data_IF_487688481047
#
_entry.id   IF_487688481047
#
_cell.length_a   1.000
_cell.length_b   1.000
_cell.length_c   1.000
_cell.angle_alpha   90.00
_cell.angle_beta   90.00
_cell.angle_gamma   90.00
#
_symmetry.space_group_name_H-M   'P 1'
#
loop_
_entity.id
_entity.type
_entity.pdbx_description
1 polymer ?
#
# COMPACT_ATOMS: atom_id res chain seq x y z
N UNK A 1 -11.13 8.84 21.99
CA UNK A 1 -10.78 10.63 22.14
C UNK A 1 -10.89 10.78 20.42
N UNK A 2 -11.78 12.41 20.17
CA UNK A 2 -11.97 12.94 19.17
C UNK A 2 -10.63 13.96 19.13
N UNK A 3 -9.45 14.09 18.10
CA UNK A 3 -8.94 15.33 18.04
C UNK A 3 -9.63 16.77 17.50
N UNK A 4 -10.64 16.67 16.99
CA UNK A 4 -11.03 17.83 16.27
C UNK A 4 -13.02 17.53 15.80
N UNK A 5 -13.73 18.66 16.20
CA UNK A 5 -14.94 19.17 15.97
C UNK A 5 -15.45 19.79 14.85
N UNK A 6 -15.56 19.44 13.41
CA UNK A 6 -15.48 19.81 12.58
C UNK A 6 -16.91 18.98 11.58
N UNK A 7 -17.27 19.87 11.22
CA UNK A 7 -18.84 19.39 10.26
C UNK A 7 -18.15 18.52 9.05
N UNK A 8 -19.13 17.83 8.38
CA UNK A 8 -18.39 16.98 7.54
C UNK A 8 -18.24 17.43 6.35
N UNK A 9 -18.19 18.74 5.84
CA UNK A 9 -18.02 19.51 5.16
C UNK A 9 -16.29 19.44 4.74
N UNK A 10 -16.11 20.09 6.26
CA UNK A 10 -14.65 20.77 6.35
C UNK A 10 -13.79 19.40 6.26
N UNK A 11 -14.38 18.64 7.19
CA UNK A 11 -13.47 17.52 7.08
C UNK A 11 -13.23 17.18 5.65
N UNK A 12 -13.99 16.21 5.06
CA UNK A 12 -13.82 16.01 3.73
C UNK A 12 -12.89 17.07 2.97
N UNK A 13 -12.93 18.54 2.83
CA UNK A 13 -12.01 19.48 2.16
C UNK A 13 -10.98 19.70 2.63
N UNK A 14 -10.44 19.25 3.71
CA UNK A 14 -9.46 19.02 4.45
C UNK A 14 -8.39 17.76 4.12
N UNK A 15 -8.97 16.61 3.90
CA UNK A 15 -8.63 15.40 3.70
C UNK A 15 -8.22 15.48 1.71
N UNK A 16 -9.45 15.95 1.67
CA UNK A 16 -9.16 15.88 -0.12
C UNK A 16 -8.05 16.95 -0.98
N UNK A 17 -8.25 18.09 0.09
CA UNK A 17 -6.58 19.27 -0.37
C UNK A 17 -5.43 18.04 0.06
N UNK A 18 -5.13 17.29 1.30
CA UNK A 18 -4.09 16.59 1.41
C UNK A 18 -4.07 15.32 0.67
N UNK A 19 -4.85 14.88 0.24
CA UNK A 19 -4.94 13.81 -0.60
C UNK A 19 -4.29 14.33 -2.41
N UNK A 20 -4.78 15.67 -2.61
CA UNK A 20 -4.37 15.98 -4.26
C UNK A 20 -2.76 16.37 -4.08
N UNK A 21 -2.39 16.75 -2.71
CA UNK A 21 -1.17 17.25 -2.50
C UNK A 21 -0.27 15.91 -2.23
N UNK A 22 -0.28 14.57 -2.00
CA UNK A 22 0.18 13.07 -1.88
C UNK A 22 0.18 13.00 -3.16
N UNK A 23 -1.05 12.75 -3.90
CA UNK A 23 -0.23 12.02 -5.16
C UNK A 23 -0.20 13.04 -6.12
N UNK A 24 -0.21 14.76 -6.04
CA UNK A 24 1.02 15.64 -6.61
C UNK A 24 2.12 14.99 -6.29
N UNK A 25 2.65 14.86 -5.47
CA UNK A 25 3.91 14.51 -5.04
C UNK A 25 4.58 13.00 -5.58
N UNK A 26 3.49 12.24 -5.38
CA UNK A 26 3.77 10.71 -6.05
C UNK A 26 3.92 10.84 -7.20
N UNK A 27 3.04 11.30 -7.97
CA UNK A 27 3.04 11.42 -9.57
C UNK A 27 4.06 12.38 -10.35
N UNK A 28 4.86 13.08 -9.51
CA UNK A 28 6.04 14.04 -9.75
C UNK A 28 7.58 13.21 -9.23
N UNK A 29 7.15 12.66 -8.62
CA UNK A 29 8.56 11.50 -8.05
C UNK A 29 8.28 10.23 -9.25
N UNK A 30 7.37 9.57 -9.52
CA UNK A 30 7.14 8.75 -10.34
C UNK A 30 7.26 9.14 -11.58
N UNK A 31 7.21 10.22 -12.20
CA UNK A 31 7.90 11.14 -13.66
C UNK A 31 9.25 11.40 -13.64
N UNK A 32 9.74 11.54 -12.26
CA UNK A 32 11.25 11.96 -12.24
C UNK A 32 11.88 10.72 -12.02
N UNK A 33 11.26 9.56 -11.53
CA UNK A 33 11.27 8.15 -11.27
C UNK A 33 12.17 7.27 -13.32
N UNK A 34 10.81 7.90 -13.78
CA UNK A 34 10.64 7.27 -15.22
C UNK A 34 11.78 7.72 -16.13
N UNK A 35 11.63 9.40 -15.64
CA UNK A 35 12.65 9.87 -16.46
C UNK A 35 14.32 9.67 -16.35
N UNK A 36 14.47 9.41 -14.87
CA UNK A 36 16.14 8.75 -14.52
C UNK A 36 16.14 7.35 -14.92
N UNK A 37 15.36 6.46 -15.20
CA UNK A 37 15.42 4.70 -15.58
C UNK A 37 15.72 4.69 -17.19
N UNK A 38 15.01 6.00 -17.92
CA UNK A 38 15.09 6.43 -19.32
C UNK A 38 16.61 6.69 -19.53
N UNK A 39 17.18 7.84 -18.87
CA UNK A 39 18.48 8.67 -18.79
C UNK A 39 19.60 6.75 -18.65
N UNK A 40 19.05 6.42 -17.34
CA UNK A 40 20.15 5.22 -17.03
C UNK A 40 20.09 4.02 -18.13
N UNK A 41 18.99 3.35 -18.70
CA UNK A 41 18.67 2.52 -20.10
C UNK A 41 19.31 2.62 -20.87
N UNK A 42 19.26 3.82 -21.22
CA UNK A 42 20.22 4.86 -22.99
C UNK A 42 21.63 4.62 -22.59
N UNK A 43 22.39 5.06 -21.17
CA UNK A 43 23.45 4.97 -20.92
C UNK A 43 23.95 3.37 -20.96
N UNK A 44 23.34 2.60 -20.14
CA UNK A 44 23.43 0.94 -20.37
C UNK A 44 23.41 0.51 -21.81
N UNK A 45 23.01 1.03 -23.21
CA UNK A 45 23.30 0.55 -24.44
C UNK A 45 24.88 0.74 -24.59
N UNK A 46 25.22 1.93 -24.44
CA UNK A 46 26.62 2.55 -24.48
C UNK A 46 26.61 2.53 -26.34
N UNK A 47 25.57 3.12 -27.11
CA UNK A 47 25.18 3.52 -28.23
C UNK A 47 24.77 1.64 -29.14
N UNK A 48 24.88 0.53 -28.29
CA UNK A 48 24.63 -0.52 -28.63
C UNK A 48 23.20 -0.48 -29.54
N UNK A 49 22.42 -1.14 -29.94
CA UNK A 49 20.82 -1.93 -30.39
C UNK A 49 20.20 -1.83 -29.29
N UNK A 50 18.96 -1.55 -29.22
CA UNK A 50 18.26 -1.93 -27.95
C UNK A 50 17.89 -3.37 -27.75
N UNK A 51 17.81 -4.25 -26.68
CA UNK A 51 17.29 -5.84 -26.86
C UNK A 51 16.12 -5.92 -27.60
N UNK A 52 16.06 -7.14 -27.88
CA UNK A 52 14.73 -7.77 -28.89
C UNK A 52 14.01 -8.45 -27.86
N UNK A 53 14.51 -8.38 -26.58
CA UNK A 53 13.77 -8.87 -25.05
C UNK A 53 12.43 -8.40 -24.73
N UNK A 54 11.50 -8.98 -24.71
CA UNK A 54 10.10 -8.27 -24.22
C UNK A 54 10.32 -7.72 -23.24
N UNK A 55 11.09 -7.51 -22.32
CA UNK A 55 11.49 -6.86 -20.91
C UNK A 55 12.96 -5.81 -21.50
N UNK A 56 12.77 -4.61 -21.19
CA UNK A 56 14.03 -3.17 -21.42
C UNK A 56 14.06 -2.03 -21.11
N UNK A 57 13.57 -2.48 -19.60
CA UNK A 57 13.64 -1.44 -18.75
C UNK A 57 14.74 -2.06 -17.44
N UNK A 58 16.05 -0.98 -17.26
CA UNK A 58 16.94 -1.08 -16.30
C UNK A 58 16.25 -0.82 -15.06
N UNK A 59 16.97 -1.44 -14.07
CA UNK A 59 15.95 -0.77 -12.38
C UNK A 59 17.20 -1.09 -11.75
N UNK A 60 16.89 -0.41 -10.89
CA UNK A 60 18.35 -0.04 -9.22
C UNK A 60 18.19 -1.52 -8.70
N UNK A 61 19.23 -1.32 -8.10
CA UNK A 61 19.46 -2.35 -7.35
C UNK A 61 18.72 -2.72 -5.94
N UNK A 62 18.42 -1.81 -5.66
CA UNK A 62 17.47 -2.00 -4.90
C UNK A 62 15.91 -2.60 -5.07
N UNK A 63 15.73 -2.37 -6.19
CA UNK A 63 14.64 -2.48 -6.46
C UNK A 63 14.44 -3.71 -7.78
N UNK A 64 15.35 -4.67 -7.77
CA UNK A 64 15.79 -5.88 -8.61
C UNK A 64 14.19 -6.93 -8.79
N UNK A 65 13.77 -6.82 -7.53
CA UNK A 65 12.15 -7.84 -7.47
C UNK A 65 11.58 -7.59 -8.52
N UNK A 66 11.48 -5.92 -8.94
CA UNK A 66 10.58 -5.70 -9.99
C UNK A 66 10.70 -6.61 -11.14
N UNK A 67 12.26 -6.54 -11.91
CA UNK A 67 11.86 -7.95 -12.78
C UNK A 67 11.73 -9.12 -12.63
N UNK A 68 11.45 -9.43 -11.19
CA UNK A 68 10.98 -10.99 -10.92
C UNK A 68 9.99 -10.65 -11.40
N UNK A 69 8.95 -9.72 -10.05
CA UNK A 69 7.30 -9.36 -10.42
C UNK A 69 6.80 -9.23 -12.03
N UNK A 70 7.41 -8.22 -12.89
CA UNK A 70 7.03 -8.37 -14.08
C UNK A 70 7.17 -9.79 -15.08
N UNK A 71 8.08 -10.04 -14.74
CA UNK A 71 8.17 -11.97 -15.54
C UNK A 71 7.12 -12.82 -14.91
N UNK A 72 6.71 -12.79 -14.02
CA UNK A 72 5.28 -13.14 -13.06
C UNK A 72 4.74 -12.63 -13.09
N UNK A 73 3.82 -11.20 -13.56
CA UNK A 73 2.90 -10.98 -14.42
C UNK A 73 3.16 -11.15 -15.56
N UNK A 74 3.99 -11.42 -15.92
CA UNK A 74 3.84 -12.03 -17.95
C UNK A 74 3.22 -13.67 -17.58
N UNK A 75 3.88 -14.33 -17.41
CA UNK A 75 3.59 -16.05 -17.28
C UNK A 75 2.30 -16.27 -16.56
N UNK A 76 1.91 -15.10 -16.07
CA UNK A 76 0.11 -15.34 -15.85
C UNK A 76 -0.33 -15.21 -17.07
N UNK A 77 -0.47 -14.29 -17.45
CA UNK A 77 -1.15 -13.65 -18.80
C UNK A 77 -0.76 -14.18 -19.77
N UNK A 78 0.15 -15.26 -20.02
CA UNK A 78 0.25 -16.23 -21.11
C UNK A 78 -0.45 -17.32 -20.92
N UNK A 79 -0.62 -17.54 -19.59
CA UNK A 79 -1.59 -18.71 -19.43
C UNK A 79 -0.47 -19.88 -19.36
N UNK A 80 0.67 -19.99 -18.70
CA UNK A 80 1.30 -21.13 -17.99
C UNK A 80 0.63 -21.70 -17.09
N UNK A 81 0.01 -20.40 -16.09
CA UNK A 81 -0.11 -20.76 -14.75
C UNK A 81 -1.64 -19.73 -14.26
N UNK A 82 -2.63 -19.87 -13.66
CA UNK A 82 -3.35 -18.88 -12.94
C UNK A 82 -3.25 -18.38 -11.41
N UNK A 83 -2.10 -19.13 -10.98
CA UNK A 83 -1.18 -19.24 -9.59
C UNK A 83 0.00 -19.23 -9.65
N UNK A 84 0.41 -18.03 -9.31
CA UNK A 84 1.90 -18.37 -9.37
C UNK A 84 2.55 -19.51 -7.85
N UNK A 85 2.84 -20.63 -8.52
CA UNK A 85 3.40 -21.30 -7.31
C UNK A 85 5.00 -22.10 -8.01
N UNK A 86 5.36 -21.52 -8.55
CA UNK A 86 6.38 -22.74 -9.28
C UNK A 86 6.93 -21.71 -10.52
N UNK A 87 7.95 -21.47 -10.73
CA UNK A 87 8.85 -20.61 -11.82
C UNK A 87 10.22 -21.63 -12.30
N UNK A 88 10.21 -21.06 -13.41
CA UNK A 88 12.07 -21.38 -14.37
C UNK A 88 12.50 -20.22 -14.57
N UNK A 89 11.96 -19.43 -14.65
CA UNK A 89 12.72 -18.11 -14.51
C UNK A 89 14.15 -17.44 -13.93
N UNK A 90 14.41 -18.40 -12.55
CA UNK A 90 15.49 -18.30 -11.96
C UNK A 90 15.97 -20.15 -11.56
N UNK A 91 17.22 -20.21 -10.47
CA UNK A 91 17.54 -21.52 -10.29
C UNK A 91 17.38 -22.47 -11.04
N UNK A 92 18.17 -22.25 -12.51
CA UNK A 92 18.31 -22.96 -13.40
C UNK A 92 19.27 -24.21 -12.68
N UNK A 93 19.18 -25.82 -13.39
CA UNK A 93 17.88 -25.95 -14.42
C UNK A 93 16.58 -26.48 -13.88
N UNK A 94 16.66 -26.59 -12.50
CA UNK A 94 15.26 -27.41 -11.63
C UNK A 94 14.23 -26.17 -11.27
N UNK A 95 14.38 -24.59 -11.33
CA UNK A 95 13.30 -23.58 -10.95
C UNK A 95 13.69 -23.55 -9.43
N UNK A 96 12.18 -23.13 -8.85
CA UNK A 96 11.98 -23.11 -7.45
C UNK A 96 10.16 -22.81 -7.53
N UNK A 97 10.12 -22.97 -5.64
CA UNK A 97 8.59 -22.52 -5.41
C UNK A 97 8.66 -20.90 -5.39
N UNK A 98 7.40 -20.08 -5.57
CA UNK A 98 7.53 -19.00 -5.45
C UNK A 98 6.07 -18.97 -4.45
N UNK A 99 6.34 -18.12 -3.56
CA UNK A 99 6.19 -18.21 -1.98
C UNK A 99 5.56 -16.80 -2.04
N UNK A 100 5.80 -15.90 -2.71
CA UNK A 100 4.72 -14.73 -2.92
C UNK A 100 3.21 -14.52 -3.73
N UNK A 101 2.68 -13.93 -3.29
CA UNK A 101 1.37 -13.85 -3.21
C UNK A 101 1.13 -13.89 -5.04
N UNK A 102 0.38 -14.45 -5.33
CA UNK A 102 -0.28 -14.80 -6.62
C UNK A 102 -1.55 -12.79 -7.42
N UNK A 103 -1.88 -12.25 -6.21
CA UNK A 103 -2.81 -11.35 -6.32
C UNK A 103 -2.40 -9.91 -6.90
N UNK A 104 -0.90 -9.89 -6.29
CA UNK A 104 -0.10 -8.59 -6.78
C UNK A 104 0.37 -8.71 -8.10
N UNK A 105 1.01 -10.29 -8.86
CA UNK A 105 1.13 -10.15 -9.76
C UNK A 105 0.07 -10.13 -10.97
N UNK A 106 -0.71 -10.64 -10.57
CA UNK A 106 -2.53 -9.96 -10.95
C UNK A 106 -2.74 -8.47 -11.36
N UNK A 107 -2.60 -7.81 -10.08
CA UNK A 107 -2.62 -6.08 -10.03
C UNK A 107 -1.20 -5.76 -11.22
N UNK A 108 -0.62 -6.36 -11.46
CA UNK A 108 0.53 -5.56 -12.04
C UNK A 108 0.27 -6.10 -13.54
N UNK A 109 -0.47 -7.18 -13.81
CA UNK A 109 -1.03 -7.54 -15.21
C UNK A 109 -1.75 -6.74 -15.63
N UNK A 110 -2.58 -6.56 -14.50
CA UNK A 110 -4.12 -5.63 -14.61
C UNK A 110 -4.07 -4.54 -15.11
N UNK A 111 -2.71 -3.74 -14.23
CA UNK A 111 -2.15 -2.54 -14.83
C UNK A 111 -1.01 -2.49 -16.43
N UNK A 112 -0.82 -3.32 -16.67
CA UNK A 112 -0.13 -3.39 -17.95
C UNK A 112 -1.40 -3.75 -18.97
N UNK A 113 -2.66 -4.47 -18.73
CA UNK A 113 -4.04 -4.36 -19.76
C UNK A 113 -4.44 -3.16 -20.03
N UNK A 114 -4.62 -2.45 -18.94
CA UNK A 114 -5.03 -1.04 -18.89
C UNK A 114 -3.75 0.11 -19.61
N UNK A 115 -2.60 -0.05 -19.31
CA UNK A 115 -2.04 0.80 -20.21
C UNK A 115 -1.43 0.14 -21.80
N UNK A 116 -1.68 -0.92 -22.09
CA UNK A 116 -1.87 -1.25 -23.65
C UNK A 116 -3.37 -0.90 -23.53
N UNK A 117 -4.53 -0.79 -23.61
CA UNK A 117 -5.27 -0.08 -24.34
C UNK A 117 -5.42 1.28 -24.16
N UNK A 118 -4.68 1.99 -22.82
CA UNK A 118 -4.94 3.25 -23.18
C UNK A 118 -3.76 3.32 -24.58
N UNK A 119 -2.56 3.41 -24.61
CA UNK A 119 -1.31 3.72 -25.23
C UNK A 119 -0.93 2.88 -26.79
N UNK A 120 -1.79 1.45 -26.92
CA UNK A 120 -1.47 0.80 -27.68
C UNK A 120 -0.45 -0.16 -27.99
N UNK A 121 0.73 0.25 -26.90
CA UNK A 121 1.74 -0.42 -27.27
C UNK A 121 1.65 -1.62 -26.84
N UNK A 122 2.53 -2.53 -27.49
CA UNK A 122 2.41 -3.90 -27.14
C UNK A 122 2.31 -4.56 -25.42
N UNK A 123 1.62 -5.24 -25.12
CA UNK A 123 1.27 -5.85 -23.35
C UNK A 123 2.60 -6.22 -22.82
N UNK A 124 3.70 -7.16 -23.43
CA UNK A 124 4.71 -6.94 -22.07
C UNK A 124 5.28 -5.75 -21.94
N UNK A 125 5.57 -4.80 -23.09
CA UNK A 125 5.59 -3.36 -22.69
C UNK A 125 5.18 -2.57 -21.71
N UNK A 126 3.89 -3.05 -22.13
CA UNK A 126 2.80 -2.11 -21.13
C UNK A 126 2.95 -2.39 -19.66
N UNK A 127 3.21 -3.78 -19.30
CA UNK A 127 3.47 -4.26 -17.80
C UNK A 127 4.63 -3.98 -17.48
N UNK A 128 5.75 -4.16 -18.46
CA UNK A 128 6.97 -3.45 -17.77
C UNK A 128 7.04 -1.97 -17.70
N UNK A 129 6.31 -1.26 -18.12
CA UNK A 129 5.82 0.39 -18.14
C UNK A 129 4.83 0.53 -16.59
N UNK A 130 3.97 -0.12 -16.37
CA UNK A 130 2.98 0.31 -15.65
C UNK A 130 3.84 0.26 -13.80
N UNK A 131 4.62 -0.42 -14.08
CA UNK A 131 5.71 -0.81 -12.62
C UNK A 131 5.55 0.35 -11.80
N UNK A 132 6.52 1.86 -12.89
CA UNK A 132 6.24 3.01 -12.17
C UNK A 132 5.63 3.65 -11.50
N UNK A 133 4.32 3.38 -11.74
CA UNK A 133 3.25 3.70 -11.18
C UNK A 133 2.43 3.11 -9.61
N UNK A 134 2.61 1.69 -10.51
CA UNK A 134 1.76 0.85 -9.87
C UNK A 134 1.66 1.20 -7.94
N UNK A 135 2.81 1.09 -7.26
CA UNK A 135 2.99 1.14 -6.21
C UNK A 135 2.91 2.49 -5.58
N UNK A 136 2.75 3.67 -6.42
CA UNK A 136 1.86 5.50 -5.86
C UNK A 136 0.97 5.53 -5.82
N UNK A 137 0.58 4.17 -6.56
CA UNK A 137 -1.15 4.36 -7.10
C UNK A 137 -1.85 3.30 -5.75
N UNK A 138 -1.14 2.39 -5.30
CA UNK A 138 -1.46 1.77 -4.22
C UNK A 138 -1.44 2.43 -2.66
N UNK A 139 -0.24 3.51 -2.72
CA UNK A 139 0.09 4.00 -1.79
C UNK A 139 -0.93 5.10 -1.44
N UNK A 140 -1.40 6.23 -2.48
CA UNK A 140 -2.31 6.85 -2.83
C UNK A 140 -3.84 6.44 -2.41
N UNK A 141 -4.55 4.93 -2.75
CA UNK A 141 -5.45 4.15 -2.24
C UNK A 141 -5.80 4.23 -1.33
N UNK A 142 -4.26 3.80 -0.26
CA UNK A 142 -4.08 3.12 1.32
C UNK A 142 -3.98 4.35 1.91
N UNK A 143 -3.45 5.69 1.47
CA UNK A 143 -3.30 7.00 2.33
C UNK A 143 -4.87 7.39 2.28
N UNK A 144 -5.79 7.51 1.41
CA UNK A 144 -7.28 7.92 1.91
C UNK A 144 -7.84 6.93 2.10
N UNK A 145 -8.03 6.03 1.96
CA UNK A 145 -8.71 4.31 2.76
C UNK A 145 -8.21 4.51 4.67
N UNK A 146 -7.34 4.78 4.62
CA UNK A 146 -6.59 4.81 5.94
C UNK A 146 -7.29 6.01 6.98
N UNK A 147 -6.72 7.17 6.39
CA UNK A 147 -6.79 8.63 6.60
C UNK A 147 -8.55 9.03 6.70
N UNK A 148 -9.52 8.56 5.62
CA UNK A 148 -10.74 8.48 5.93
C UNK A 148 -11.43 7.73 6.76
N UNK A 149 -10.80 6.17 7.36
CA UNK A 149 -11.02 5.91 8.18
C UNK A 149 -10.99 6.25 9.82
N UNK A 150 -9.67 6.69 10.02
CA UNK A 150 -9.44 7.57 10.92
C UNK A 150 -10.07 8.76 11.64
N UNK A 151 -10.02 9.77 9.93
CA UNK A 151 -10.60 10.87 10.33
C UNK A 151 -12.54 10.40 11.21
N UNK A 152 -12.86 9.62 10.69
CA UNK A 152 -14.53 9.02 10.72
C UNK A 152 -14.42 8.61 12.04
N UNK A 153 -12.82 8.56 12.38
CA UNK A 153 -13.51 8.09 14.18
C UNK A 153 -12.39 8.89 15.40
N UNK A 154 -11.74 9.58 14.78
CA UNK A 154 -10.79 10.33 15.51
C UNK A 154 -11.03 12.46 15.03
N UNK A 155 -11.67 12.37 14.12
CA UNK A 155 -11.51 14.04 13.75
C UNK A 155 -10.53 13.75 12.51
N UNK A 156 -11.04 15.16 11.73
CA UNK A 156 -10.16 15.70 10.46
C UNK A 156 -8.68 15.91 10.71
N UNK A 157 -8.63 16.33 11.76
CA UNK A 157 -6.96 16.30 12.33
C UNK A 157 -6.27 15.26 12.40
N UNK A 158 -6.51 14.37 12.81
CA UNK A 158 -5.74 12.62 12.92
C UNK A 158 -5.56 12.16 11.88
N UNK A 159 -6.65 12.84 10.38
CA UNK A 159 -7.00 11.69 9.51
C UNK A 159 -5.80 12.75 8.49
N UNK A 160 -5.84 14.00 8.78
CA UNK A 160 -4.46 14.87 7.90
C UNK A 160 -3.35 14.13 8.40
N UNK A 161 -3.03 14.16 10.09
CA UNK A 161 -1.99 13.98 10.66
C UNK A 161 -1.24 12.58 10.17
N UNK A 162 -2.18 11.51 9.63
CA UNK A 162 -1.83 10.17 9.63
C UNK A 162 -0.82 10.02 7.90
N UNK A 163 -2.29 10.72 7.25
CA UNK A 163 -2.03 10.80 5.87
C UNK A 163 -0.76 11.16 5.38
N UNK A 164 -0.22 12.74 6.16
CA UNK A 164 1.26 13.52 5.91
C UNK A 164 2.09 12.58 6.71
N UNK A 165 1.92 11.86 7.38
CA UNK A 165 2.84 10.66 7.77
C UNK A 165 3.15 9.63 7.19
N UNK A 166 2.36 8.47 6.62
CA UNK A 166 1.98 8.30 5.66
C UNK A 166 3.04 8.18 4.64
N UNK A 167 3.23 9.34 4.10
CA UNK A 167 3.82 10.00 2.74
C UNK A 167 5.43 10.47 3.16
N UNK A 168 5.09 10.69 4.12
CA UNK A 168 6.54 11.48 4.82
C UNK A 168 7.70 10.26 5.43
N UNK A 169 6.86 9.44 6.30
CA UNK A 169 7.29 8.55 6.30
C UNK A 169 8.65 8.11 5.77
N UNK A 170 10.19 7.67 5.66
CA UNK A 170 11.32 7.31 4.75
C UNK A 170 10.70 5.65 4.48
N UNK A 171 10.56 4.74 6.08
CA UNK A 171 10.26 3.36 5.40
C UNK A 171 9.35 2.97 4.92
N UNK A 172 7.92 4.33 4.99
CA UNK A 172 6.59 3.61 4.46
C UNK A 172 6.86 4.07 2.85
N UNK A 173 7.46 5.00 2.86
CA UNK A 173 7.68 5.73 1.56
C UNK A 173 8.36 4.84 0.23
N UNK A 174 9.53 4.11 1.25
CA UNK A 174 10.69 3.47 0.32
C UNK A 174 9.75 2.26 0.01
N UNK A 175 8.79 1.28 1.00
CA UNK A 175 8.02 0.60 0.16
C UNK A 175 7.28 0.64 -0.68
N UNK A 176 7.10 1.74 -1.33
CA UNK A 176 6.07 2.37 -2.30
C UNK A 176 6.45 2.74 -3.48
N UNK A 177 8.08 2.89 -3.40
CA UNK A 177 9.16 3.76 -4.37
C UNK A 177 8.69 3.40 -5.51
N UNK A 178 8.70 4.98 -6.83
CA UNK A 178 8.24 4.27 -8.35
C UNK A 178 9.35 3.12 -8.47
N UNK A 179 9.02 2.57 -8.81
CA UNK A 179 9.69 1.55 -10.10
C UNK A 179 10.31 0.27 -8.89
N UNK A 180 10.08 0.55 -7.79
CA UNK A 180 10.30 -0.19 -6.71
C UNK A 180 8.78 -1.66 -6.76
N UNK A 181 8.31 -2.22 -7.78
CA UNK A 181 7.67 -2.77 -7.13
C UNK A 181 7.13 -4.17 -6.58
N UNK A 182 7.07 -4.11 -5.08
CA UNK A 182 6.87 -5.12 -4.72
C UNK A 182 6.13 -4.78 -3.60
N UNK A 183 5.44 -6.03 -2.77
CA UNK A 183 4.64 -6.32 -1.60
C UNK A 183 5.27 -5.55 0.22
N UNK A 184 5.80 -5.50 -0.41
CA UNK A 184 6.76 -4.87 1.48
C UNK A 184 5.89 -3.43 1.70
N UNK A 185 5.51 -2.52 0.88
CA UNK A 185 5.15 -2.17 1.08
C UNK A 185 3.25 -1.34 1.59
N UNK A 186 2.92 -2.76 1.27
CA UNK A 186 1.51 -3.60 1.69
C UNK A 186 1.87 -4.05 3.12
N UNK A 187 2.74 -4.69 3.45
CA UNK A 187 2.89 -5.67 4.66
C UNK A 187 3.38 -4.50 5.74
N UNK A 188 4.01 -3.28 5.60
CA UNK A 188 4.11 -2.23 6.31
C UNK A 188 2.97 -1.50 6.84
N UNK A 189 2.20 -0.86 5.77
CA UNK A 189 0.80 -0.30 6.40
C UNK A 189 -0.54 -1.77 7.34
N UNK A 190 -0.12 -2.77 6.48
CA UNK A 190 -0.36 -3.54 7.25
C UNK A 190 -0.48 -3.81 8.76
N UNK A 191 0.50 -4.05 8.87
CA UNK A 191 1.21 -3.73 10.35
C UNK A 191 1.14 -2.68 11.07
N UNK A 192 0.96 -1.79 10.57
CA UNK A 192 0.35 -0.59 11.13
C UNK A 192 -1.12 -0.51 11.50
N UNK A 193 -1.90 -1.48 10.50
CA UNK A 193 -3.28 -1.48 10.90
C UNK A 193 -3.80 -2.67 12.04
N UNK A 194 -2.55 -3.65 12.70
CA UNK A 194 -2.76 -4.51 13.91
C UNK A 194 -3.60 -3.68 15.27
N UNK A 195 -3.28 -2.62 15.29
CA UNK A 195 -3.80 -1.69 16.56
C UNK A 195 -5.66 -2.28 16.96
N UNK A 196 -6.25 -2.60 15.62
CA UNK A 196 -7.40 -2.92 15.97
C UNK A 196 -7.87 -4.11 17.33
N UNK A 197 -6.88 -4.96 17.76
CA UNK A 197 -7.29 -5.63 18.97
C UNK A 197 -6.80 -4.69 20.05
N UNK A 198 -5.65 -4.48 19.91
CA UNK A 198 -4.88 -3.23 21.48
C UNK A 198 -5.77 -2.19 21.51
N UNK A 199 -6.28 -1.49 20.28
CA UNK A 199 -7.28 -0.06 20.93
C UNK A 199 -8.48 -0.28 21.15
N UNK A 200 -9.49 -1.52 21.01
CA UNK A 200 -10.74 -2.25 21.47
C UNK A 200 -10.79 -2.16 22.73
N UNK A 201 -9.67 -2.66 23.53
CA UNK A 201 -9.60 -2.83 24.37
C UNK A 201 -9.30 -1.30 25.23
N UNK A 202 -8.60 -0.54 24.88
CA UNK A 202 -8.87 0.71 25.24
C UNK A 202 -9.84 1.74 25.06
N UNK A 203 -10.77 1.52 24.10
CA UNK A 203 -11.76 2.31 23.36
C UNK A 203 -13.45 1.78 24.21
N UNK A 204 -13.53 0.67 24.52
CA UNK A 204 -14.63 -0.05 25.26
C UNK A 204 -14.99 1.22 26.75
N UNK A 205 -15.51 1.76 26.66
CA UNK A 205 -16.07 3.01 27.82
C UNK A 205 -16.63 1.57 28.66
N UNK A 206 -15.60 1.56 29.85
CA UNK A 206 -15.98 0.85 30.96
C UNK A 206 -16.62 1.80 31.75
N UNK A 207 -17.73 1.95 31.66
CA UNK A 207 -19.07 2.48 32.99
C UNK A 207 -18.06 1.75 34.32
N UNK A 208 -17.82 2.71 34.85
CA UNK A 208 -17.65 2.80 36.16
C UNK A 208 -18.58 2.69 36.79
N UNK A 209 -19.73 1.82 37.16
CA UNK A 209 -21.01 1.72 37.95
C UNK A 209 -19.69 1.83 39.57
N UNK A 210 -19.90 3.43 39.93
CA UNK A 210 -19.91 3.40 40.84
C UNK A 210 -20.03 2.25 42.17
N UNK A 211 -19.69 1.51 42.40
CA UNK A 211 -19.99 0.83 43.70
C UNK A 211 -20.89 1.74 44.79
N UNK A 212 -21.60 1.76 44.70
CA UNK A 212 -22.31 2.34 45.78
C UNK A 212 -22.11 1.87 46.86
N UNK A 213 -21.85 2.40 48.05
CA UNK A 213 -21.64 2.07 49.34
C UNK A 213 -22.93 1.08 50.06
N UNK A 214 -23.09 -0.12 49.76
CA UNK A 214 -24.27 -0.21 50.38
C UNK A 214 -24.22 -0.07 52.09
N UNK A 215 -25.16 0.73 52.34
CA UNK A 215 -25.28 1.10 53.83
C UNK A 215 -26.03 0.29 54.17
N UNK A 216 -25.22 -0.12 55.64
CA UNK A 216 -25.57 -1.56 56.20
C UNK A 216 -26.89 -1.00 56.62
N UNK A 217 -27.51 -1.75 56.46
CA UNK A 217 -28.97 -2.47 56.80
C UNK A 217 -28.77 -2.61 58.67
N UNK A 218 -29.20 -1.72 58.96
CA UNK A 218 -29.40 -2.19 60.73
C UNK A 218 -30.23 -3.19 60.91
N UNK A 219 -30.04 -4.06 61.59
CA UNK A 219 -30.72 -5.22 62.02
C UNK A 219 -31.44 -4.64 63.07
N UNK A 220 -32.76 -4.81 62.91
CA UNK A 220 -33.73 -4.47 64.10
C UNK A 220 -33.40 -5.71 65.48
N UNK A 221 -33.80 -5.03 66.87
CA UNK A 221 -33.42 -6.17 67.67
C UNK A 221 -34.30 -7.13 67.36
N UNK A 222 -33.61 -8.46 68.03
CA UNK A 222 -34.45 -10.18 67.97
C UNK A 222 -35.22 -9.62 69.74
N UNK A 223 -36.26 -9.90 69.37
CA UNK A 223 -37.39 -10.00 70.57
C UNK A 223 -37.07 -11.29 71.15
N UNK A 224 -36.87 -11.81 71.87
CA UNK A 224 -36.92 -13.22 73.27
C UNK A 224 -37.77 -13.20 73.69
N UNK A 225 -38.87 -14.00 73.45
CA UNK A 225 -40.13 -14.30 74.00
C UNK A 225 -40.53 -16.17 73.34
#
# INVERSE_FOLDING_TARGET
>A
MRLSHESPRVRWLALVSVWVIVATVALLHSQTVRGYLGVVGQLGLRGAEAPSTPMKQAFPAFAADAQTWVRHALSLVEGEQVRLRYTHIDNAPNGREVHWNSAWAWTIALGGYIEHWVTGAPLPQAIERVIVWLNAIALLILTILISSWVSRRAGALAGVILAVSIIGHPRVYEGFFPGYVDHHGLLTLAALAVPRRATACFLRPRKWRGAQPRSPRFAGPVACG
#
